data_IF_145885247411
#
_entry.id   IF_145885247411
#
_cell.length_a   1.000
_cell.length_b   1.000
_cell.length_c   1.000
_cell.angle_alpha   90.00
_cell.angle_beta   90.00
_cell.angle_gamma   90.00
#
_symmetry.space_group_name_H-M   'P 1'
#
loop_
_entity.id
_entity.type
_entity.pdbx_description
1 polymer ?
#
# COMPACT_ATOMS: atom_id res chain seq x y z
N UNK A 1 -21.13 6.67 -8.37
CA UNK A 1 -20.42 5.76 -8.28
C UNK A 1 -21.43 4.52 -8.16
N UNK A 2 -21.97 3.55 -9.13
CA UNK A 2 -23.26 2.44 -9.34
C UNK A 2 -22.67 1.18 -8.36
N UNK A 3 -23.23 0.42 -8.03
CA UNK A 3 -23.11 -0.98 -7.55
C UNK A 3 -22.27 -1.41 -8.38
N UNK A 4 -22.31 -1.59 -9.36
CA UNK A 4 -21.85 -2.32 -10.70
C UNK A 4 -20.50 -2.09 -10.78
N UNK A 5 -20.29 -0.76 -10.50
CA UNK A 5 -18.65 -0.23 -10.59
C UNK A 5 -17.79 0.37 -9.51
N UNK A 6 -18.51 -0.47 -8.23
CA UNK A 6 -17.90 -0.63 -7.28
C UNK A 6 -17.87 -2.12 -6.83
N UNK A 7 -18.62 -3.18 -7.40
CA UNK A 7 -18.00 -4.56 -7.85
C UNK A 7 -17.47 -5.22 -8.18
N UNK A 8 -16.88 -4.13 -9.53
CA UNK A 8 -15.69 -4.64 -10.76
C UNK A 8 -14.89 -3.59 -10.33
N UNK A 9 -14.36 -3.11 -9.22
CA UNK A 9 -13.37 -2.49 -9.10
C UNK A 9 -11.96 -3.16 -8.35
N UNK A 10 -12.26 -4.08 -7.39
CA UNK A 10 -11.78 -5.51 -7.09
C UNK A 10 -10.92 -6.07 -8.00
N UNK A 11 -11.89 -7.00 -8.59
CA UNK A 11 -11.45 -7.58 -10.03
C UNK A 11 -10.67 -6.61 -10.97
N UNK A 12 -11.38 -5.77 -11.21
CA UNK A 12 -10.11 -5.02 -12.40
C UNK A 12 -8.95 -4.65 -11.44
N UNK A 13 -8.80 -4.33 -10.47
CA UNK A 13 -7.56 -3.97 -9.93
C UNK A 13 -6.58 -5.32 -9.62
N UNK A 14 -7.25 -5.99 -9.39
CA UNK A 14 -6.26 -7.57 -9.49
C UNK A 14 -6.16 -7.70 -10.38
N UNK A 15 -6.72 -7.94 -11.80
CA UNK A 15 -6.46 -8.22 -13.15
C UNK A 15 -5.42 -7.14 -13.59
N UNK A 16 -5.45 -6.04 -13.18
CA UNK A 16 -4.21 -4.94 -13.65
C UNK A 16 -3.09 -5.07 -13.00
N UNK A 17 -2.83 -5.55 -11.68
CA UNK A 17 -1.81 -5.73 -11.24
C UNK A 17 -1.13 -7.18 -11.90
N UNK A 18 -2.18 -8.10 -12.36
CA UNK A 18 -1.62 -9.49 -12.80
C UNK A 18 -1.06 -8.88 -14.37
N UNK A 19 -1.55 -8.20 -15.29
CA UNK A 19 -1.15 -8.03 -16.44
C UNK A 19 -0.26 -7.10 -16.46
N UNK A 20 0.24 -5.61 -15.70
CA UNK A 20 1.15 -4.77 -15.58
C UNK A 20 2.59 -5.58 -14.63
N UNK A 21 2.10 -6.12 -13.39
CA UNK A 21 3.13 -6.56 -12.55
C UNK A 21 3.47 -4.96 -11.80
N UNK A 22 4.52 -5.32 -11.02
CA UNK A 22 4.70 -4.03 -9.69
C UNK A 22 5.75 -3.26 -10.65
N UNK A 23 5.41 -1.84 -10.05
CA UNK A 23 6.57 -0.57 -10.86
C UNK A 23 7.70 -0.91 -9.41
N UNK A 24 9.17 -1.24 -9.89
CA UNK A 24 10.37 -1.13 -9.35
C UNK A 24 10.28 -0.37 -7.76
N UNK A 25 10.76 -1.69 -6.85
CA UNK A 25 10.53 -1.35 -5.65
C UNK A 25 11.13 0.39 -5.24
N UNK A 26 11.59 0.71 -6.14
CA UNK A 26 12.47 2.48 -5.59
C UNK A 26 11.18 3.25 -5.96
N UNK A 27 10.36 2.84 -6.60
CA UNK A 27 8.87 4.03 -7.23
C UNK A 27 7.55 3.45 -6.26
N UNK A 28 7.54 2.40 -5.56
CA UNK A 28 6.73 2.01 -4.65
C UNK A 28 6.32 2.02 -3.77
N UNK A 29 5.04 2.98 -3.74
CA UNK A 29 4.32 3.73 -2.90
C UNK A 29 4.40 2.94 -1.60
N UNK A 30 4.13 1.87 -1.46
CA UNK A 30 4.41 1.10 -0.35
C UNK A 30 6.34 0.71 0.32
N UNK A 31 7.00 0.87 -0.41
CA UNK A 31 8.43 1.43 -0.39
C UNK A 31 8.37 2.63 0.31
N UNK A 32 7.38 3.61 0.07
CA UNK A 32 7.58 5.19 0.29
C UNK A 32 6.83 5.15 1.68
N UNK A 33 5.69 4.72 1.91
CA UNK A 33 4.81 4.08 3.41
C UNK A 33 5.78 3.45 4.34
N UNK A 34 6.82 2.57 3.96
CA UNK A 34 7.26 2.19 5.13
C UNK A 34 8.48 2.71 5.57
N UNK A 35 9.05 3.58 4.27
CA UNK A 35 10.38 4.76 4.84
C UNK A 35 9.36 5.70 5.81
N UNK A 36 8.45 6.54 5.39
CA UNK A 36 7.53 7.38 6.16
C UNK A 36 7.04 6.98 7.80
N UNK A 37 6.51 5.56 7.27
CA UNK A 37 5.97 5.01 8.81
C UNK A 37 7.69 4.36 9.98
N UNK A 38 8.86 4.21 9.12
CA UNK A 38 10.37 3.90 9.97
C UNK A 38 10.23 5.55 10.56
N UNK A 39 10.42 6.37 10.13
CA UNK A 39 10.47 7.78 9.96
C UNK A 39 9.42 8.57 11.52
N UNK A 40 8.41 7.99 11.17
CA UNK A 40 7.71 8.16 12.00
C UNK A 40 7.68 7.86 13.58
N UNK A 41 8.20 6.36 13.23
CA UNK A 41 8.46 5.50 14.61
C UNK A 41 9.77 6.03 15.32
N UNK A 42 10.95 7.01 14.34
CA UNK A 42 11.85 7.26 15.03
C UNK A 42 11.54 8.56 15.66
N UNK A 43 10.91 9.15 15.66
CA UNK A 43 10.42 10.79 15.76
C UNK A 43 9.29 10.64 16.95
N UNK A 44 8.32 9.74 16.75
CA UNK A 44 7.36 9.51 17.94
C UNK A 44 7.90 8.49 18.86
N UNK A 45 8.67 7.67 18.94
CA UNK A 45 8.97 6.50 19.64
C UNK A 45 10.35 7.25 21.12
N UNK A 46 10.00 7.96 22.14
CA UNK A 46 10.75 8.87 23.08
C UNK A 46 10.17 8.42 24.43
N UNK A 47 11.00 7.54 25.01
CA UNK A 47 10.72 7.60 26.89
C UNK A 47 10.02 5.88 27.16
N UNK A 48 9.52 6.12 28.18
CA UNK A 48 9.31 4.11 28.74
C UNK A 48 7.96 4.37 28.76
N UNK A 49 7.48 3.01 28.21
CA UNK A 49 6.13 2.41 28.19
C UNK A 49 5.12 2.90 28.79
N UNK A 50 4.00 3.99 28.83
CA UNK A 50 2.76 4.50 29.20
C UNK A 50 2.12 4.91 27.90
N UNK A 51 1.03 5.49 29.34
CA UNK A 51 -0.48 6.27 28.02
C UNK A 51 0.04 7.28 26.88
N UNK A 52 1.06 7.28 27.33
CA UNK A 52 2.40 9.12 26.23
C UNK A 52 2.65 7.84 25.26
N UNK A 53 2.96 6.82 25.17
CA UNK A 53 3.48 5.97 23.92
C UNK A 53 2.35 5.58 23.01
N UNK A 54 1.38 5.33 23.70
CA UNK A 54 0.29 4.74 22.70
C UNK A 54 -0.31 6.54 21.91
N UNK A 55 -0.25 7.54 22.63
CA UNK A 55 -0.28 8.68 22.01
C UNK A 55 0.32 8.79 20.85
N UNK A 56 1.81 8.79 21.26
CA UNK A 56 2.72 8.71 20.56
C UNK A 56 2.73 8.14 18.94
N UNK A 57 2.15 6.67 19.24
CA UNK A 57 2.07 5.87 18.22
C UNK A 57 0.88 5.93 17.13
N UNK A 58 -0.23 6.43 17.92
CA UNK A 58 -1.37 7.13 17.68
C UNK A 58 -1.49 7.99 16.36
N UNK A 59 0.04 9.08 16.69
CA UNK A 59 0.15 10.51 16.37
C UNK A 59 1.09 9.86 15.19
N UNK A 60 1.77 8.75 15.58
CA UNK A 60 2.78 8.51 13.93
C UNK A 60 2.03 7.57 12.59
N UNK A 61 0.83 6.96 13.70
CA UNK A 61 0.04 6.19 12.45
C UNK A 61 -0.63 6.86 11.64
N UNK A 62 -1.49 8.04 12.48
CA UNK A 62 -1.80 9.11 11.80
C UNK A 62 -1.23 10.35 10.69
N UNK A 63 0.35 10.34 11.28
CA UNK A 63 1.02 11.24 10.34
C UNK A 63 1.30 10.46 9.41
N UNK A 64 1.43 8.96 8.83
CA UNK A 64 1.74 8.08 7.80
C UNK A 64 0.20 8.15 6.75
N UNK A 65 -0.87 7.71 7.44
CA UNK A 65 -2.09 7.26 7.30
C UNK A 65 -2.83 8.42 6.26
N UNK A 66 -2.83 9.62 7.00
CA UNK A 66 -3.31 10.74 6.47
C UNK A 66 -2.93 11.77 5.45
N UNK A 67 -1.30 11.72 5.37
CA UNK A 67 -0.95 12.13 4.13
C UNK A 67 -0.74 10.73 2.31
N UNK A 68 -0.81 10.03 3.51
CA UNK A 68 -1.05 8.93 1.80
C UNK A 68 -3.01 8.99 1.47
N UNK A 69 -3.44 8.78 2.47
CA UNK A 69 -4.74 8.77 1.99
C UNK A 69 -5.50 9.78 1.36
N UNK A 70 -4.67 11.12 2.28
CA UNK A 70 -4.58 12.33 0.73
C UNK A 70 -4.38 12.24 -0.65
N UNK A 71 -2.94 11.42 -0.92
CA UNK A 71 -2.11 11.15 -2.18
C UNK A 71 -3.14 10.28 -3.11
N UNK A 72 -3.65 9.27 -2.37
CA UNK A 72 -4.42 8.58 -2.94
C UNK A 72 -5.67 8.91 -3.33
N UNK A 73 -6.18 9.75 -2.15
CA UNK A 73 -7.49 10.64 -2.71
C UNK A 73 -7.72 11.37 -3.82
N UNK A 74 -7.02 12.21 -3.71
CA UNK A 74 -6.33 13.90 -4.63
C UNK A 74 -6.43 13.11 -6.11
N UNK A 75 -5.73 12.08 -6.58
CA UNK A 75 -5.76 12.31 -8.18
C UNK A 75 -7.58 11.33 -8.52
N UNK A 76 -8.04 10.55 -7.45
CA UNK A 76 -9.39 10.05 -8.12
C UNK A 76 -10.16 11.36 -8.20
N UNK A 77 -10.32 12.33 -7.51
CA UNK A 77 -10.94 13.05 -7.58
C UNK A 77 -10.91 13.94 -8.44
N UNK A 78 -9.84 15.17 -8.69
CA UNK A 78 -9.55 15.73 -9.45
C UNK A 78 -10.03 15.12 -10.93
N UNK A 79 -9.66 13.55 -11.46
CA UNK A 79 -10.22 12.81 -12.55
C UNK A 79 -11.51 12.67 -12.82
N UNK A 80 -12.47 13.19 -11.55
CA UNK A 80 -13.60 12.86 -11.26
C UNK A 80 -14.10 14.20 -11.84
N UNK A 81 -13.44 15.22 -11.38
CA UNK A 81 -14.38 16.35 -11.53
C UNK A 81 -13.68 16.84 -13.09
N UNK A 82 -12.33 16.76 -13.37
CA UNK A 82 -11.91 17.28 -14.87
C UNK A 82 -12.68 16.24 -15.83
N UNK A 83 -12.65 14.78 -15.67
CA UNK A 83 -12.82 14.10 -17.03
C UNK A 83 -14.03 13.13 -16.61
N UNK A 84 -14.67 13.33 -15.74
CA UNK A 84 -16.10 12.60 -15.30
C UNK A 84 -15.73 11.55 -14.52
N UNK A 85 -17.03 10.75 -14.25
CA UNK A 85 -17.31 9.63 -12.89
C UNK A 85 -16.24 8.25 -14.13
N UNK A 86 -16.25 8.74 -14.73
CA UNK A 86 -15.14 6.72 -15.65
C UNK A 86 -14.01 7.22 -15.83
N UNK A 87 -12.83 8.19 -15.39
CA UNK A 87 -11.75 8.75 -15.07
C UNK A 87 -11.38 8.44 -13.92
N UNK A 88 -12.56 9.28 -13.23
CA UNK A 88 -12.28 8.53 -11.77
C UNK A 88 -12.22 7.15 -10.89
N UNK A 89 -13.41 6.41 -11.58
CA UNK A 89 -13.07 5.15 -11.44
C UNK A 89 -11.90 4.48 -11.87
N UNK A 90 -11.37 4.70 -13.49
CA UNK A 90 -10.06 4.22 -13.95
C UNK A 90 -8.80 4.39 -12.68
N UNK A 91 -8.30 6.17 -12.34
CA UNK A 91 -7.81 6.14 -11.66
C UNK A 91 -7.63 5.03 -10.17
N UNK A 92 -9.29 5.40 -9.71
CA UNK A 92 -9.33 4.37 -8.23
C UNK A 92 -8.58 2.92 -8.79
N UNK A 93 -9.06 2.28 -9.95
CA UNK A 93 -8.55 0.98 -9.86
C UNK A 93 -6.84 0.80 -10.14
N UNK A 94 -6.25 1.58 -10.45
CA UNK A 94 -4.92 2.16 -10.47
C UNK A 94 -4.57 2.19 -9.08
N UNK A 95 -4.83 3.41 -8.34
CA UNK A 95 -5.09 3.22 -6.99
C UNK A 95 -4.76 2.23 -5.95
N UNK A 96 -5.70 1.11 -6.29
CA UNK A 96 -6.15 0.17 -5.18
C UNK A 96 -5.27 -0.68 -5.67
N UNK A 97 -4.86 -1.16 -7.40
CA UNK A 97 -4.09 -2.38 -7.54
C UNK A 97 -2.71 -1.91 -6.88
N UNK A 98 -2.21 -0.79 -7.00
CA UNK A 98 -1.00 -0.26 -6.14
C UNK A 98 -0.82 -0.41 -4.88
N UNK A 99 -1.96 -0.37 -4.17
CA UNK A 99 -1.91 -0.74 -2.42
C UNK A 99 -2.42 -2.11 -2.25
N UNK A 100 -2.59 -3.16 -3.02
CA UNK A 100 -3.01 -4.62 -2.95
C UNK A 100 -1.91 -5.30 -3.01
N UNK A 101 -0.98 -4.92 -4.27
CA UNK A 101 0.10 -5.44 -4.66
C UNK A 101 0.48 -7.03 -4.58
N UNK A 102 -0.82 -7.77 -4.80
CA UNK A 102 -0.82 -9.00 -4.14
C UNK A 102 0.36 -10.13 -4.87
N UNK A 103 1.58 -9.69 -6.35
CA UNK A 103 2.65 -10.29 -6.59
C UNK A 103 3.46 -10.21 -6.04
N UNK A 104 3.44 -8.95 -5.13
CA UNK A 104 4.38 -8.74 -4.35
C UNK A 104 5.00 -9.60 -3.17
N UNK A 105 3.40 -9.74 -2.49
CA UNK A 105 3.46 -10.64 -1.38
C UNK A 105 3.91 -11.88 -2.07
N UNK A 106 3.17 -12.44 -3.05
CA UNK A 106 3.68 -13.88 -3.69
C UNK A 106 5.27 -14.27 -3.56
N UNK A 107 5.60 -13.39 -5.05
CA UNK A 107 6.65 -12.68 -4.82
C UNK A 107 7.90 -13.31 -3.63
N UNK A 108 8.04 -12.72 -2.92
CA UNK A 108 8.50 -12.61 -1.02
C UNK A 108 8.22 -13.62 -0.36
N UNK A 109 6.90 -14.32 -0.42
CA UNK A 109 6.90 -15.49 0.10
C UNK A 109 7.65 -16.51 -0.63
N UNK A 110 7.47 -16.67 -1.54
CA UNK A 110 7.71 -17.59 -2.58
C UNK A 110 9.74 -17.73 -2.40
N UNK A 111 10.12 -16.77 -2.06
CA UNK A 111 11.73 -16.29 -1.85
C UNK A 111 12.27 -16.91 -0.47
N UNK A 112 11.15 -16.89 0.26
CA UNK A 112 11.32 -17.78 2.05
C UNK A 112 11.33 -19.21 2.06
N UNK A 113 10.38 -19.31 0.82
CA UNK A 113 9.36 -20.77 1.26
C UNK A 113 10.53 -21.74 0.30
N UNK A 114 11.29 -21.11 -0.44
CA UNK A 114 12.04 -22.19 -1.41
C UNK A 114 13.23 -22.45 -0.57
N UNK A 115 13.87 -21.44 -0.32
CA UNK A 115 15.42 -22.26 0.44
C UNK A 115 14.83 -22.61 1.61
N UNK A 116 13.62 -22.55 2.62
CA UNK A 116 12.88 -23.42 3.77
C UNK A 116 12.78 -25.31 3.19
N UNK A 117 12.01 -25.08 1.81
CA UNK A 117 11.66 -26.57 1.26
C UNK A 117 12.73 -27.24 0.49
N UNK A 118 14.57 -26.88 0.49
CA UNK A 118 15.66 -27.14 0.63
C UNK A 118 15.77 -27.63 1.63
N UNK A 119 15.77 -26.77 2.71
CA UNK A 119 16.34 -27.31 4.22
C UNK A 119 17.60 -26.38 4.19
N UNK A 120 17.67 -25.24 3.59
CA UNK A 120 18.84 -23.94 3.82
C UNK A 120 18.06 -23.37 4.17
N UNK A 121 17.96 -23.48 6.62
CA UNK A 121 17.78 -22.48 6.80
C UNK A 121 18.68 -20.79 7.26
N UNK A 122 19.43 -21.12 6.52
CA UNK A 122 20.24 -19.57 6.50
C UNK A 122 19.69 -18.87 5.46
N UNK A 123 19.13 -19.53 4.32
CA UNK A 123 18.92 -18.27 3.32
C UNK A 123 17.12 -18.18 3.13
N UNK A 124 16.56 -18.44 4.38
CA UNK A 124 14.96 -18.43 4.23
C UNK A 124 14.44 -17.10 4.79
N UNK A 125 15.06 -16.72 5.69
CA UNK A 125 14.74 -15.14 6.35
C UNK A 125 15.63 -14.07 6.22
#
# INVERSE_FOLDING_TARGET
MSVLSALLLLPAALLLDRLFGEPPARIHPVCGMGALAATAERIFRHGPNGPRMTLAGLAACLSVVLPVGLLAALPVRLAGELLGNGAAWCVCVVVVSLCLAPRCLDEHARRVAQPLERGDLEAGP
#
